data_IF_506182486527
#
_entry.id   IF_506182486527
#
_cell.length_a   1.000
_cell.length_b   1.000
_cell.length_c   1.000
_cell.angle_alpha   90.00
_cell.angle_beta   90.00
_cell.angle_gamma   90.00
#
_symmetry.space_group_name_H-M   'P 1'
#
loop_
_entity.id
_entity.type
_entity.pdbx_description
1 polymer ?
#
# COMPACT_ATOMS: atom_id res chain seq x y z
N UNK A 1 -7.53 3.01 -13.37
CA UNK A 1 -6.60 3.43 -13.15
C UNK A 1 -5.00 3.81 -12.93
N UNK A 2 -4.62 4.50 -13.23
CA UNK A 2 -2.76 4.37 -13.74
C UNK A 2 -2.09 3.97 -12.41
N UNK A 3 -0.71 3.34 -12.84
CA UNK A 3 -0.49 2.37 -11.57
C UNK A 3 -0.17 3.60 -10.50
N UNK A 4 0.74 4.71 -10.96
CA UNK A 4 0.87 5.54 -10.39
C UNK A 4 0.15 6.49 -9.39
N UNK A 5 -1.18 6.65 -9.43
CA UNK A 5 -2.29 7.18 -8.76
C UNK A 5 -2.49 6.24 -7.67
N UNK A 6 -2.51 4.78 -8.37
CA UNK A 6 -2.73 3.71 -7.30
C UNK A 6 -1.65 3.77 -5.99
N UNK A 7 -0.21 3.53 -6.66
CA UNK A 7 0.48 3.60 -5.60
C UNK A 7 1.19 4.94 -4.54
N UNK A 8 -0.01 6.27 -5.34
CA UNK A 8 0.43 7.13 -4.14
C UNK A 8 -1.12 6.87 -3.34
N UNK A 9 -2.16 6.69 -3.63
CA UNK A 9 -3.56 6.43 -3.01
C UNK A 9 -2.96 5.23 -1.36
N UNK A 10 -2.05 4.26 -2.77
CA UNK A 10 -1.54 3.21 -1.32
C UNK A 10 -0.84 3.72 -0.59
N UNK A 11 -0.14 4.68 -0.86
CA UNK A 11 1.32 5.19 -0.03
C UNK A 11 0.38 5.83 1.17
N UNK A 12 -0.97 7.12 1.24
CA UNK A 12 -1.56 7.63 1.92
C UNK A 12 -2.25 6.53 2.60
N UNK A 13 -2.90 5.17 2.61
CA UNK A 13 -3.24 4.62 3.10
C UNK A 13 -2.19 4.12 4.15
N UNK A 14 -0.99 4.00 3.92
CA UNK A 14 -0.45 2.82 4.77
C UNK A 14 0.64 3.99 5.35
N UNK A 15 0.61 5.17 5.32
CA UNK A 15 0.48 6.27 6.47
C UNK A 15 -0.21 6.42 6.97
N UNK A 16 -1.28 6.02 6.84
CA UNK A 16 -2.73 6.23 8.01
C UNK A 16 -2.85 4.74 8.67
N UNK A 17 -2.13 3.77 8.40
CA UNK A 17 -2.45 2.74 9.04
C UNK A 17 -1.01 1.65 8.44
N UNK A 18 -0.51 0.98 9.69
CA UNK A 18 0.68 0.16 9.41
C UNK A 18 0.33 -0.82 8.62
N UNK A 19 -0.40 -1.80 8.79
CA UNK A 19 -1.65 -2.98 8.38
C UNK A 19 -2.93 -2.82 7.75
N UNK A 20 -2.77 -2.89 6.78
CA UNK A 20 -4.23 -2.93 6.28
C UNK A 20 -4.40 -4.64 5.27
N UNK A 21 -5.90 -5.02 5.62
CA UNK A 21 -6.31 -6.51 4.86
C UNK A 21 -6.38 -5.74 3.66
N UNK A 22 -6.31 -6.97 2.84
CA UNK A 22 -6.71 -6.77 1.62
C UNK A 22 -7.78 -6.69 0.94
N UNK A 23 -8.89 -6.79 1.38
CA UNK A 23 -10.56 -6.47 1.65
C UNK A 23 -10.64 -4.99 1.58
N UNK A 24 -9.84 -4.37 2.72
CA UNK A 24 -10.04 -2.97 2.97
C UNK A 24 -9.40 -1.97 1.63
N UNK A 25 -8.02 -2.68 1.50
CA UNK A 25 -7.21 -2.54 0.30
C UNK A 25 -8.51 -2.01 -0.93
N UNK A 26 -8.49 -3.27 -1.32
CA UNK A 26 -10.06 -3.30 -2.59
C UNK A 26 -10.95 -2.25 -2.87
N UNK A 27 -11.95 -2.42 -1.07
CA UNK A 27 -12.42 -1.10 -1.32
C UNK A 27 -12.13 0.05 -1.31
N UNK A 28 -10.96 0.28 -0.34
CA UNK A 28 -10.16 2.08 -0.47
C UNK A 28 -9.96 2.56 -2.15
N UNK A 29 -9.19 1.56 -2.82
CA UNK A 29 -9.04 1.92 -3.98
C UNK A 29 -9.83 1.24 -5.13
N UNK A 30 -11.20 0.16 -4.80
CA UNK A 30 -11.79 -0.03 -5.89
C UNK A 30 -11.47 -0.80 -7.09
N UNK A 31 -9.99 -1.31 -7.24
CA UNK A 31 -9.56 -2.06 -7.83
C UNK A 31 -9.04 -3.34 -7.91
N UNK A 32 -9.10 -4.17 -9.13
CA UNK A 32 -9.62 -5.81 -8.98
C UNK A 32 -8.55 -6.17 -8.18
N UNK A 33 -8.53 -7.11 -7.80
CA UNK A 33 -7.89 -8.00 -6.88
C UNK A 33 -6.15 -8.27 -7.17
N UNK A 34 -6.51 -8.95 -8.68
CA UNK A 34 -5.34 -9.55 -9.19
C UNK A 34 -4.30 -7.86 -9.41
N UNK A 35 -4.99 -7.57 -10.03
CA UNK A 35 -3.72 -5.80 -10.25
C UNK A 35 -3.53 -5.41 -8.87
N UNK A 36 -4.17 -5.46 -7.67
CA UNK A 36 -4.10 -4.62 -6.89
C UNK A 36 -2.82 -5.34 -6.15
N UNK A 37 -2.60 -6.33 -6.36
CA UNK A 37 -1.98 -7.52 -5.75
C UNK A 37 -0.75 -7.48 -6.14
N UNK A 38 -0.54 -6.81 -7.40
CA UNK A 38 0.63 -7.03 -8.73
C UNK A 38 0.98 -5.61 -7.90
N UNK A 39 0.35 -4.21 -8.04
CA UNK A 39 1.43 -3.31 -7.47
C UNK A 39 1.73 -3.46 -5.76
N UNK A 40 0.93 -4.02 -4.84
CA UNK A 40 1.12 -4.27 -3.74
C UNK A 40 2.25 -4.85 -3.58
N UNK A 41 2.68 -5.70 -4.05
CA UNK A 41 3.89 -6.81 -3.85
C UNK A 41 4.67 -6.20 -4.27
N UNK A 42 5.01 -5.01 -5.22
CA UNK A 42 6.14 -3.79 -5.24
C UNK A 42 6.30 -3.12 -4.43
N UNK A 43 5.34 -2.77 -3.39
CA UNK A 43 5.78 -1.67 -2.30
C UNK A 43 5.41 -2.05 -0.80
N UNK A 44 5.07 -3.41 -0.82
CA UNK A 44 4.32 -3.64 0.18
C UNK A 44 4.50 -5.45 0.64
N UNK A 45 4.52 -6.06 1.54
CA UNK A 45 4.78 -7.10 1.58
C UNK A 45 2.92 -7.93 2.45
N UNK A 46 3.23 -9.46 2.55
CA UNK A 46 2.07 -9.47 2.92
C UNK A 46 2.38 -10.21 4.67
N UNK A 47 1.62 -10.05 5.05
CA UNK A 47 1.75 -10.37 6.57
C UNK A 47 0.74 -10.62 7.29
N UNK A 48 0.34 -10.93 8.88
CA UNK A 48 -0.74 -11.75 9.59
C UNK A 48 -1.51 -11.30 9.15
N UNK A 49 -2.11 -10.14 9.57
CA UNK A 49 -3.06 -9.41 8.80
C UNK A 49 -3.68 -8.77 8.11
N UNK A 50 -2.63 -8.84 6.79
CA UNK A 50 -2.76 -8.01 5.70
C UNK A 50 -1.78 -7.85 4.85
N UNK A 51 -1.29 -6.54 4.43
CA UNK A 51 -0.37 -5.83 3.75
C UNK A 51 0.35 -4.85 4.50
N UNK A 52 1.61 -4.89 4.70
CA UNK A 52 2.36 -4.00 5.51
C UNK A 52 3.22 -3.31 4.22
N UNK A 53 3.53 -1.74 4.29
CA UNK A 53 4.54 -1.36 3.68
C UNK A 53 6.10 -1.72 3.88
N UNK A 54 6.47 -2.05 2.70
CA UNK A 54 7.97 -2.23 3.20
C UNK A 54 8.91 -1.33 3.07
N UNK A 55 9.56 -2.02 4.82
CA UNK A 55 10.43 -0.80 5.29
C UNK A 55 11.15 0.00 4.89
N UNK A 56 11.94 -0.15 3.92
CA UNK A 56 12.75 0.47 2.82
C UNK A 56 11.75 2.00 2.32
N UNK A 57 10.22 1.66 1.99
CA UNK A 57 9.66 3.12 1.73
C UNK A 57 9.30 3.97 2.73
N UNK A 58 9.47 3.25 3.69
CA UNK A 58 8.83 3.42 5.08
C UNK A 58 9.95 4.59 5.72
N UNK A 59 10.98 3.93 4.85
CA UNK A 59 12.19 5.46 5.61
C UNK A 59 11.85 6.06 4.71
N UNK A 60 11.71 6.19 3.82
CA UNK A 60 11.56 7.58 2.86
C UNK A 60 10.41 7.75 3.08
N UNK A 61 9.56 7.66 3.48
CA UNK A 61 8.35 8.44 3.62
C UNK A 61 8.69 9.10 5.42
N UNK A 62 9.27 8.93 5.97
CA UNK A 62 10.22 9.57 7.38
C UNK A 62 10.42 10.20 6.81
N UNK A 63 11.67 10.02 5.78
CA UNK A 63 12.86 11.07 5.59
C UNK A 63 12.07 12.19 5.27
N UNK A 64 10.96 12.19 4.28
CA UNK A 64 10.40 13.57 4.01
C UNK A 64 9.77 14.29 5.34
N UNK A 65 9.44 13.80 6.32
CA UNK A 65 9.34 14.85 7.71
C UNK A 65 10.45 15.29 7.82
N UNK A 66 11.39 15.47 7.98
CA UNK A 66 12.87 15.81 8.16
C UNK A 66 13.00 17.01 7.84
#
# INVERSE_FOLDING_TARGET
MPETQLLDRLFVLFAEQEVISQKDLMLRTNQPQAWLREVLLKIAEPSKDGYRLRPEFKVEAQRGNK
#
